data_IF_423412893588
#
_entry.id   IF_423412893588
#
_cell.length_a   1.000
_cell.length_b   1.000
_cell.length_c   1.000
_cell.angle_alpha   90.00
_cell.angle_beta   90.00
_cell.angle_gamma   90.00
#
_symmetry.space_group_name_H-M   'P 1'
#
loop_
_entity.id
_entity.type
_entity.pdbx_description
1 polymer ?
#
# COMPACT_ATOMS: atom_id res chain seq x y z
N UNK A 1 -11.15 1.87 -20.30
CA UNK A 1 -10.84 0.55 -18.91
C UNK A 1 -11.92 1.09 -18.35
N UNK A 2 -13.59 0.20 -18.51
CA UNK A 2 -14.66 0.36 -17.41
C UNK A 2 -14.51 -0.21 -16.18
N UNK A 3 -14.39 0.62 -15.16
CA UNK A 3 -14.46 -0.03 -14.05
C UNK A 3 -16.31 -0.29 -13.84
N UNK A 4 -15.81 -1.33 -13.43
CA UNK A 4 -17.43 -2.15 -13.33
C UNK A 4 -17.52 -2.59 -11.63
N UNK A 5 -18.35 -1.55 -11.10
CA UNK A 5 -18.12 -1.26 -9.77
C UNK A 5 -19.86 -2.38 -9.39
N UNK A 6 -19.31 -3.59 -8.64
CA UNK A 6 -20.94 -4.09 -7.77
C UNK A 6 -21.43 -3.35 -7.33
N UNK A 7 -22.39 -3.68 -7.55
CA UNK A 7 -24.09 -3.02 -6.40
C UNK A 7 -23.97 -2.41 -5.36
N UNK A 8 -22.88 -2.99 -4.87
CA UNK A 8 -22.68 -2.48 -3.20
C UNK A 8 -21.76 -1.57 -3.25
N UNK A 9 -20.76 -1.20 -3.89
CA UNK A 9 -19.75 0.18 -4.28
C UNK A 9 -18.31 -0.93 -4.47
N UNK A 10 -18.53 -2.27 -4.19
CA UNK A 10 -17.36 -2.66 -3.85
C UNK A 10 -16.01 -2.68 -5.76
N UNK A 11 -14.95 -2.80 -5.33
CA UNK A 11 -13.95 -3.50 -6.29
C UNK A 11 -14.36 -4.67 -6.73
N UNK A 12 -15.34 -5.19 -8.05
CA UNK A 12 -15.18 -6.26 -8.34
C UNK A 12 -14.29 -7.18 -8.34
N UNK A 13 -12.80 -7.09 -8.42
CA UNK A 13 -11.90 -8.09 -8.65
C UNK A 13 -10.46 -7.35 -8.33
N UNK A 14 -9.43 -8.42 -7.57
CA UNK A 14 -8.36 -7.80 -6.30
C UNK A 14 -7.50 -7.32 -7.84
N UNK A 15 -7.70 -7.33 -9.15
CA UNK A 15 -6.61 -6.18 -10.14
C UNK A 15 -7.02 -4.94 -9.67
N UNK A 16 -8.10 -4.68 -9.91
CA UNK A 16 -8.70 -3.15 -9.83
C UNK A 16 -8.26 -2.47 -8.17
N UNK A 17 -8.14 -3.30 -7.44
CA UNK A 17 -7.73 -2.99 -6.21
C UNK A 17 -5.72 -2.67 -5.85
N UNK A 18 -5.44 -4.23 -6.29
CA UNK A 18 -3.88 -3.97 -6.78
C UNK A 18 -3.94 -2.81 -7.77
N UNK A 19 -4.43 -2.88 -8.55
CA UNK A 19 -4.34 -1.67 -9.82
C UNK A 19 -4.22 -0.30 -9.16
N UNK A 20 -5.46 0.19 -8.52
CA UNK A 20 -5.46 1.58 -7.84
C UNK A 20 -4.64 1.66 -6.76
N UNK A 21 -3.77 0.96 -6.20
CA UNK A 21 -2.65 0.57 -5.09
C UNK A 21 -1.40 1.08 -5.86
N UNK A 22 -0.81 0.29 -6.51
CA UNK A 22 -0.40 0.42 -7.38
C UNK A 22 -0.12 2.12 -8.05
N UNK A 23 -1.16 2.26 -8.77
CA UNK A 23 -0.83 3.57 -9.25
C UNK A 23 -0.50 4.57 -7.79
N UNK A 24 -1.10 4.56 -6.91
CA UNK A 24 -0.79 5.37 -5.68
C UNK A 24 0.55 5.27 -5.02
N UNK A 25 1.09 4.18 -5.75
CA UNK A 25 2.45 3.39 -4.98
C UNK A 25 3.59 4.85 -6.33
N UNK A 26 2.58 4.54 -7.85
CA UNK A 26 4.06 4.83 -8.61
C UNK A 26 3.40 6.39 -8.25
N UNK A 27 2.27 7.20 -8.16
CA UNK A 27 2.06 8.46 -8.02
C UNK A 27 2.74 9.01 -7.31
N UNK A 28 3.00 8.39 -5.71
CA UNK A 28 3.91 9.06 -4.78
C UNK A 28 5.47 8.62 -4.99
N UNK A 29 6.35 7.78 -5.26
CA UNK A 29 6.98 7.23 -5.59
C UNK A 29 7.81 8.30 -7.01
N UNK A 30 6.51 9.25 -7.91
CA UNK A 30 7.23 10.17 -8.90
C UNK A 30 7.30 11.20 -8.23
N UNK A 31 6.25 11.53 -7.24
CA UNK A 31 6.62 12.79 -6.16
C UNK A 31 7.65 12.93 -5.32
N UNK A 32 7.90 11.83 -5.07
CA UNK A 32 9.13 11.81 -3.92
C UNK A 32 10.63 11.83 -4.71
N UNK A 33 10.60 10.93 -5.91
CA UNK A 33 11.60 11.20 -7.08
C UNK A 33 11.74 12.58 -7.72
N UNK A 34 10.77 13.58 -7.54
CA UNK A 34 10.57 14.75 -7.75
C UNK A 34 11.65 15.52 -7.07
N UNK A 35 10.84 15.20 -5.80
CA UNK A 35 11.63 15.80 -4.81
C UNK A 35 12.94 15.79 -4.42
N UNK A 36 13.63 14.40 -4.23
CA UNK A 36 14.78 14.09 -4.56
C UNK A 36 15.73 14.83 -5.02
N UNK A 37 14.94 14.75 -6.60
CA UNK A 37 15.93 15.46 -7.49
C UNK A 37 15.99 16.92 -7.57
N UNK A 38 15.17 17.61 -6.97
CA UNK A 38 15.10 19.12 -6.81
C UNK A 38 15.92 19.18 -5.70
N UNK A 39 16.29 19.18 -4.57
CA UNK A 39 16.91 18.64 -3.30
C UNK A 39 18.65 18.09 -3.53
N UNK A 40 18.46 17.43 -4.50
CA UNK A 40 19.96 17.26 -5.12
C UNK A 40 19.98 18.15 -5.71
N UNK A 41 19.78 18.74 -6.76
CA UNK A 41 20.46 19.88 -7.82
C UNK A 41 20.18 21.33 -7.00
N UNK A 42 19.87 21.62 -5.59
CA UNK A 42 19.62 22.73 -4.65
C UNK A 42 21.06 22.50 -3.87
N UNK A 43 21.65 21.12 -3.73
CA UNK A 43 22.63 21.06 -3.00
C UNK A 43 22.02 20.78 -1.81
N UNK A 44 20.66 20.54 -1.65
CA UNK A 44 20.19 20.38 -0.26
C UNK A 44 20.30 18.85 0.78
N UNK A 45 20.41 17.98 -0.40
CA UNK A 45 20.58 16.96 0.29
C UNK A 45 21.53 15.63 -0.93
N UNK A 46 21.40 14.72 -0.65
CA UNK A 46 21.77 13.56 -1.17
C UNK A 46 20.86 12.37 -1.72
N UNK A 47 20.91 12.21 -3.04
CA UNK A 47 19.76 11.27 -4.05
C UNK A 47 19.98 9.89 -2.95
N UNK A 48 18.82 9.37 -2.91
CA UNK A 48 18.29 8.23 -2.07
C UNK A 48 18.39 8.34 -0.45
N UNK A 49 18.34 9.57 -0.29
CA UNK A 49 18.53 9.15 1.11
C UNK A 49 17.32 9.47 2.41
N UNK A 50 16.06 9.82 1.02
CA UNK A 50 14.78 10.13 1.75
C UNK A 50 14.22 8.83 2.10
N UNK A 51 13.38 8.81 2.96
CA UNK A 51 12.70 7.82 3.83
C UNK A 51 11.78 7.39 2.46
N UNK A 52 11.75 5.98 1.61
CA UNK A 52 11.26 5.52 1.07
C UNK A 52 9.54 4.68 1.06
N UNK A 53 9.57 4.70 2.75
CA UNK A 53 8.31 4.64 3.30
C UNK A 53 7.46 5.63 3.24
N UNK A 54 7.71 6.81 2.55
CA UNK A 54 6.76 7.96 2.07
C UNK A 54 6.18 7.60 0.79
N UNK A 55 6.17 6.71 -0.18
CA UNK A 55 5.55 6.44 -1.08
C UNK A 55 4.20 5.87 -0.28
N UNK A 56 4.20 5.35 0.27
CA UNK A 56 3.12 4.63 0.96
C UNK A 56 1.75 5.99 1.43
N UNK A 57 2.26 6.97 1.72
CA UNK A 57 1.31 7.92 2.11
C UNK A 57 -0.35 7.50 1.33
N UNK A 58 0.26 7.81 -0.02
CA UNK A 58 -1.08 7.63 -0.75
C UNK A 58 -1.78 6.03 -0.42
N UNK A 59 -1.44 4.83 -1.17
CA UNK A 59 -2.03 3.80 -0.68
C UNK A 59 -2.96 3.58 0.55
N UNK A 60 -2.17 4.46 2.31
CA UNK A 60 -2.81 4.14 3.46
C UNK A 60 -4.39 5.48 3.11
N UNK A 61 -4.20 6.31 2.42
CA UNK A 61 -5.26 7.00 2.60
C UNK A 61 -6.54 6.35 2.07
N UNK A 62 -6.14 5.59 0.48
CA UNK A 62 -6.90 4.67 -0.29
C UNK A 62 -7.93 3.28 0.21
N UNK A 63 -6.66 3.31 1.49
CA UNK A 63 -7.26 1.89 1.84
C UNK A 63 -8.05 2.29 3.19
N UNK A 64 -7.67 3.58 3.61
CA UNK A 64 -8.88 4.06 4.47
C UNK A 64 -9.84 4.29 4.00
N UNK A 65 -10.45 4.93 2.83
CA UNK A 65 -11.51 5.08 2.42
C UNK A 65 -12.30 3.90 1.82
N UNK A 66 -11.48 2.80 1.51
CA UNK A 66 -12.49 1.42 1.28
C UNK A 66 -12.68 1.13 3.10
N UNK A 67 -11.88 0.86 3.74
CA UNK A 67 -12.02 0.36 4.59
C UNK A 67 -13.54 1.47 5.61
N UNK A 68 -13.34 2.75 4.97
CA UNK A 68 -15.17 3.59 5.70
C UNK A 68 -15.73 3.11 4.82
N UNK A 69 -15.90 2.73 3.43
CA UNK A 69 -16.67 2.10 2.35
C UNK A 69 -17.47 1.04 2.68
N UNK A 70 -16.53 -0.19 3.18
CA UNK A 70 -17.15 -1.18 3.48
C UNK A 70 -18.34 -1.08 4.62
N UNK A 71 -18.59 -0.27 5.30
CA UNK A 71 -19.37 0.13 6.53
C UNK A 71 -19.00 -0.47 7.73
N UNK A 72 -20.38 -0.56 8.88
CA UNK A 72 -19.66 -0.82 9.96
C UNK A 72 -19.84 -2.68 10.50
N UNK A 73 -18.68 -3.27 11.03
CA UNK A 73 -18.82 -4.40 11.21
C UNK A 73 -17.09 -4.72 11.80
N UNK A 74 -17.47 -5.83 12.81
CA UNK A 74 -15.92 -6.29 13.15
C UNK A 74 -14.97 -7.21 12.43
N UNK A 75 -15.50 -7.59 11.63
CA UNK A 75 -14.58 -8.52 10.33
C UNK A 75 -13.61 -7.75 9.55
N UNK A 76 -14.11 -6.39 9.20
CA UNK A 76 -13.41 -4.82 8.37
C UNK A 76 -11.79 -5.21 9.75
N UNK A 77 -12.26 -4.97 10.78
CA UNK A 77 -11.29 -4.50 12.30
C UNK A 77 -10.25 -5.34 12.03
N UNK A 78 -10.64 -6.86 12.21
CA UNK A 78 -10.18 -7.97 11.89
C UNK A 78 -9.21 -7.91 11.15
N UNK A 79 -9.88 -7.44 10.08
CA UNK A 79 -9.13 -7.99 8.56
C UNK A 79 -8.32 -7.06 8.11
N UNK A 80 -8.67 -6.03 8.23
CA UNK A 80 -7.80 -4.61 8.09
C UNK A 80 -6.52 -4.85 9.03
N UNK A 81 -6.52 -4.74 10.37
CA UNK A 81 -5.70 -5.08 11.30
C UNK A 81 -4.77 -6.29 11.25
N UNK A 82 -5.20 -6.95 11.14
CA UNK A 82 -4.40 -8.29 10.45
C UNK A 82 -3.67 -7.93 8.51
N UNK A 83 -4.14 -7.14 7.82
CA UNK A 83 -3.82 -6.65 6.89
C UNK A 83 -2.57 -6.03 6.98
N UNK A 84 -2.63 -4.33 8.19
CA UNK A 84 -1.83 -3.85 8.24
C UNK A 84 -0.80 -4.56 9.47
N UNK A 85 -1.09 -5.46 9.87
CA UNK A 85 0.07 -6.35 10.95
C UNK A 85 1.07 -7.04 9.99
N UNK A 86 0.46 -7.55 9.10
CA UNK A 86 1.43 -8.74 8.24
C UNK A 86 1.82 -7.71 6.81
N UNK A 87 1.13 -6.65 6.30
CA UNK A 87 1.95 -5.99 5.37
C UNK A 87 2.70 -4.83 6.16
N UNK A 88 2.91 -4.50 7.18
CA UNK A 88 3.82 -3.51 7.61
C UNK A 88 5.03 -5.07 8.60
N UNK A 89 4.75 -5.84 8.62
CA UNK A 89 5.97 -7.29 9.23
C UNK A 89 6.75 -7.24 8.09
N UNK A 90 5.87 -7.68 6.80
CA UNK A 90 6.59 -8.42 5.52
C UNK A 90 6.94 -7.06 4.61
N UNK A 91 6.67 -6.17 4.99
CA UNK A 91 7.62 -5.16 4.48
C UNK A 91 8.65 -4.57 5.13
N UNK A 92 8.48 -4.47 6.21
CA UNK A 92 9.95 -3.96 6.89
C UNK A 92 11.09 -5.36 6.94
N UNK A 93 10.30 -6.58 6.88
CA UNK A 93 11.57 -8.01 6.21
C UNK A 93 12.00 -7.31 5.14
N UNK A 94 11.37 -7.25 3.53
CA UNK A 94 11.99 -7.15 2.74
C UNK A 94 12.74 -5.64 2.68
N UNK A 95 12.21 -4.54 3.14
CA UNK A 95 13.24 -3.60 3.29
C UNK A 95 14.03 -3.59 4.46
N UNK A 96 14.61 -4.62 5.51
CA UNK A 96 15.70 -5.05 5.84
C UNK A 96 16.72 -5.82 5.59
N UNK A 97 16.11 -6.82 4.60
CA UNK A 97 16.88 -7.02 3.63
C UNK A 97 17.26 -6.23 2.22
N UNK A 98 16.53 -5.26 2.15
CA UNK A 98 17.47 -4.80 0.39
C UNK A 98 18.21 -3.53 1.45
N UNK A 99 18.16 -3.28 2.86
CA UNK A 99 18.69 -2.39 3.14
C UNK A 99 20.36 -2.58 3.05
N UNK A 100 20.84 -3.96 3.11
CA UNK A 100 22.12 -4.19 2.89
C UNK A 100 22.91 -3.73 1.60
N UNK A 101 22.04 -3.64 0.63
CA UNK A 101 22.53 -3.58 -1.14
C UNK A 101 22.10 -2.54 -1.47
N UNK A 102 21.41 -1.57 -0.87
CA UNK A 102 20.74 -0.39 -1.54
C UNK A 102 20.10 0.97 -0.43
N UNK A 103 20.25 2.24 -1.54
CA UNK A 103 20.01 2.99 -0.43
C UNK A 103 18.56 3.39 0.22
N UNK A 104 18.54 4.04 1.40
CA UNK A 104 17.31 4.07 2.01
C UNK A 104 15.93 4.30 1.15
N UNK A 105 16.02 4.96 0.15
CA UNK A 105 14.57 4.97 -1.06
C UNK A 105 14.61 4.00 -1.48
N UNK A 106 15.17 3.20 -2.00
CA UNK A 106 14.73 1.98 -2.40
C UNK A 106 14.44 0.81 -1.65
N UNK A 107 15.60 0.77 -0.51
CA UNK A 107 15.00 0.14 0.52
C UNK A 107 13.45 0.17 1.27
N UNK A 108 13.31 1.65 1.76
CA UNK A 108 11.60 1.78 2.09
C UNK A 108 10.98 1.60 0.98
N UNK A 109 11.35 1.71 -0.35
CA UNK A 109 10.48 1.45 -1.66
C UNK A 109 9.59 0.23 -1.68
N UNK A 110 10.92 -0.80 -1.55
CA UNK A 110 10.47 -2.18 -1.37
C UNK A 110 9.30 -2.69 -0.59
N UNK A 111 10.15 -2.10 0.66
CA UNK A 111 9.06 -2.37 1.46
C UNK A 111 7.98 -2.01 1.48
N UNK A 112 7.43 -0.75 1.24
CA UNK A 112 6.20 -0.25 0.80
C UNK A 112 5.35 -0.88 -0.25
N UNK A 113 5.78 -1.29 -1.51
CA UNK A 113 5.57 -2.26 -2.18
C UNK A 113 5.11 -3.47 -2.01
N UNK A 114 5.90 -4.49 -0.78
CA UNK A 114 5.50 -5.72 -0.54
C UNK A 114 4.89 -5.46 0.46
N UNK A 115 4.25 -4.18 1.61
CA UNK A 115 3.49 -4.40 2.62
C UNK A 115 1.84 -3.89 1.87
N UNK A 116 2.38 -3.12 0.87
CA UNK A 116 0.61 -2.93 -0.07
C UNK A 116 0.60 -4.23 -0.97
N UNK A 117 0.98 -4.79 -1.11
CA UNK A 117 0.84 -6.02 -1.58
C UNK A 117 -0.30 -7.27 -0.76
N UNK A 118 0.78 -7.64 0.24
CA UNK A 118 0.48 -8.19 1.21
C UNK A 118 -1.08 -7.60 2.02
N UNK A 119 -1.17 -6.47 2.53
CA UNK A 119 -2.57 -5.41 2.48
C UNK A 119 -3.91 -5.64 2.23
N UNK A 120 -3.45 -5.88 0.33
CA UNK A 120 -4.58 -5.82 -0.71
C UNK A 120 -4.56 -7.55 -0.70
N UNK A 121 -3.84 -8.63 -0.48
CA UNK A 121 -3.97 -9.86 -0.59
C UNK A 121 -5.17 -10.10 0.63
N UNK A 122 -4.58 -9.79 1.99
CA UNK A 122 -5.53 -10.41 3.18
C UNK A 122 -6.42 -9.60 3.45
N UNK A 123 -6.68 -8.09 2.44
CA UNK A 123 -7.95 -7.43 2.75
C UNK A 123 -8.65 -8.32 2.08
N UNK A 124 -8.61 -8.70 0.54
CA UNK A 124 -9.55 -8.90 -0.59
C UNK A 124 -9.76 -10.54 -0.13
N UNK A 125 -9.16 -11.68 0.68
CA UNK A 125 -9.23 -12.86 0.95
C UNK A 125 -9.88 -12.93 2.39
N UNK A 126 -9.46 -12.40 3.04
CA UNK A 126 -9.99 -11.78 4.86
C UNK A 126 -11.26 -11.29 4.71
N UNK A 127 -11.91 -10.75 4.03
CA UNK A 127 -13.49 -10.28 3.41
C UNK A 127 -14.25 -11.45 3.27
N UNK A 128 -13.66 -12.50 2.00
CA UNK A 128 -14.61 -13.11 1.52
C UNK A 128 -14.84 -14.29 2.27
N UNK A 129 -13.72 -14.69 2.99
CA UNK A 129 -13.88 -15.68 3.66
C UNK A 129 -14.34 -15.73 5.11
N UNK A 130 -14.43 -14.03 5.98
CA UNK A 130 -15.12 -13.98 6.65
C UNK A 130 -16.57 -14.18 6.78
N UNK A 131 -17.18 -13.62 5.24
CA UNK A 131 -18.46 -13.16 4.99
C UNK A 131 -18.81 -14.55 4.61
N UNK A 132 -18.53 -15.85 4.17
CA UNK A 132 -18.89 -16.89 4.05
C UNK A 132 -19.22 -17.76 5.08
N UNK A 133 -18.36 -17.31 6.66
CA UNK A 133 -19.15 -18.22 7.72
C UNK A 133 -19.94 -17.32 8.51
N UNK A 134 -20.42 -15.84 8.48
CA UNK A 134 -21.04 -15.28 8.85
C UNK A 134 -22.82 -15.15 8.20
N UNK A 135 -22.69 -16.15 7.24
CA UNK A 135 -23.93 -16.31 6.25
C UNK A 135 -24.48 -17.57 6.62
#
# INVERSE_FOLDING_TARGET
>A
MTQQKDAGGRLATISDLLGSAFAGLAVGAGVLLVFETVMALTGLGEFGESNGWLVLILPVWLFTEEFRAEGFGAHRIMVGGLGAGFGAAAGMTVAGLVAEVAPPLVSGGSGAVTGTVVYCLVWFYGLRWLSHRSG
#
